data_IF_790312650762
#
_entry.id   IF_790312650762
#
_cell.length_a   1.000
_cell.length_b   1.000
_cell.length_c   1.000
_cell.angle_alpha   90.00
_cell.angle_beta   90.00
_cell.angle_gamma   90.00
#
_symmetry.space_group_name_H-M   'P 1'
#
loop_
_entity.id
_entity.type
_entity.pdbx_description
1 polymer ?
#
# COMPACT_ATOMS: atom_id res chain seq x y z
N UNK A 1 0.86 -16.25 26.83
CA UNK A 1 1.67 -16.49 25.29
C UNK A 1 1.50 -15.55 24.76
N UNK A 2 2.12 -14.15 24.85
CA UNK A 2 1.92 -12.87 23.80
C UNK A 2 3.17 -13.50 22.71
N UNK A 3 2.23 -13.80 21.69
CA UNK A 3 3.07 -13.73 20.28
C UNK A 3 3.87 -12.72 19.37
N UNK A 4 5.30 -12.80 19.89
CA UNK A 4 5.98 -11.38 19.30
C UNK A 4 5.25 -10.80 17.99
N UNK A 5 4.43 -9.80 17.95
CA UNK A 5 4.03 -9.46 16.35
C UNK A 5 5.30 -8.76 15.99
N UNK A 6 5.83 -9.34 15.01
CA UNK A 6 6.73 -8.74 14.10
C UNK A 6 6.23 -7.33 13.38
N UNK A 7 6.62 -6.59 13.22
CA UNK A 7 6.39 -5.34 12.21
C UNK A 7 6.78 -5.67 11.20
N UNK A 8 4.89 -5.66 10.50
CA UNK A 8 4.75 -5.62 9.42
C UNK A 8 5.68 -5.02 8.43
N UNK A 9 6.45 -5.98 7.12
CA UNK A 9 7.08 -5.53 6.23
C UNK A 9 6.57 -4.22 5.75
N UNK A 10 7.93 -3.54 5.38
CA UNK A 10 7.24 -2.08 4.64
C UNK A 10 7.46 -1.87 3.29
N UNK A 11 6.98 -1.88 2.56
CA UNK A 11 6.62 -1.20 1.31
C UNK A 11 7.33 -0.23 0.72
N UNK A 12 8.26 -0.09 -0.41
CA UNK A 12 8.99 1.03 -0.75
C UNK A 12 7.39 1.35 -2.00
N UNK A 13 7.58 2.53 -2.96
CA UNK A 13 6.44 2.93 -3.79
C UNK A 13 6.64 1.67 -4.87
N UNK A 14 8.46 1.24 -5.20
CA UNK A 14 8.59 0.45 -6.04
C UNK A 14 7.92 -0.98 -5.53
N UNK A 15 7.98 -1.26 -4.50
CA UNK A 15 6.80 -3.15 -4.28
C UNK A 15 5.39 -2.36 -4.35
N UNK A 16 4.96 -1.39 -4.55
CA UNK A 16 3.21 -1.00 -4.47
C UNK A 16 3.43 -0.97 -5.64
N UNK A 17 4.41 -0.40 -6.63
CA UNK A 17 3.76 -0.67 -8.17
C UNK A 17 4.20 -1.88 -9.01
N UNK A 18 4.87 -2.48 -8.60
CA UNK A 18 4.92 -4.05 -8.73
C UNK A 18 3.60 -4.55 -8.06
N UNK A 19 2.93 -4.78 -6.99
CA UNK A 19 1.93 -4.96 -6.27
C UNK A 19 0.88 -5.15 -6.99
N UNK A 20 0.56 -4.34 -7.35
CA UNK A 20 -0.82 -3.21 -7.85
C UNK A 20 -0.63 -3.50 -9.33
N UNK A 21 0.68 -3.39 -10.39
CA UNK A 21 0.26 -3.19 -11.66
C UNK A 21 0.55 -2.08 -11.73
N UNK A 22 0.32 -0.84 -11.37
CA UNK A 22 0.55 0.52 -11.78
C UNK A 22 1.51 0.92 -12.53
N UNK A 23 1.87 1.45 -13.70
CA UNK A 23 3.37 2.26 -14.26
C UNK A 23 3.72 3.13 -13.84
N UNK A 24 2.91 3.95 -12.58
CA UNK A 24 3.89 5.58 -12.58
C UNK A 24 3.39 5.94 -10.58
N UNK A 25 4.24 6.37 -10.43
CA UNK A 25 4.26 6.82 -8.96
C UNK A 25 2.97 7.94 -9.01
N UNK A 26 2.92 8.80 -10.20
CA UNK A 26 1.90 9.58 -10.20
C UNK A 26 0.77 9.12 -10.18
N UNK A 27 0.40 7.65 -10.50
CA UNK A 27 -1.15 7.46 -10.50
C UNK A 27 -1.52 6.73 -9.10
N UNK A 28 -0.19 6.53 -8.27
CA UNK A 28 -0.39 6.04 -7.00
C UNK A 28 -0.41 7.89 -6.23
N UNK A 29 -0.04 8.45 -6.31
CA UNK A 29 -0.36 9.77 -5.48
C UNK A 29 -1.53 10.56 -5.57
N UNK A 30 -2.27 9.97 -7.17
CA UNK A 30 -3.39 10.37 -7.42
C UNK A 30 -4.43 9.56 -6.10
N UNK A 31 -4.28 8.51 -6.49
CA UNK A 31 -5.38 7.41 -5.52
C UNK A 31 -5.11 8.13 -3.76
N UNK A 32 -3.73 8.19 -3.25
CA UNK A 32 -3.94 8.60 -2.40
C UNK A 32 -4.68 9.89 -1.89
N UNK A 33 -4.66 10.57 -2.62
CA UNK A 33 -5.00 12.00 -2.76
C UNK A 33 -6.47 11.69 -2.92
N UNK A 34 -6.89 10.86 -3.60
CA UNK A 34 -8.36 10.99 -3.67
C UNK A 34 -9.06 10.14 -2.25
N UNK A 35 -8.04 9.40 -1.12
CA UNK A 35 -8.32 8.89 -0.33
C UNK A 35 -8.74 7.25 -1.21
N UNK A 36 -8.48 6.87 -1.96
CA UNK A 36 -8.83 5.21 -2.42
C UNK A 36 -7.51 4.29 -1.64
N UNK A 37 -6.49 4.77 -1.71
CA UNK A 37 -5.71 3.86 -1.31
C UNK A 37 -4.80 4.63 0.18
N UNK A 38 -4.58 3.58 0.74
CA UNK A 38 -3.53 3.95 2.29
C UNK A 38 -2.37 4.68 1.86
N UNK A 39 -2.47 5.83 2.97
CA UNK A 39 -0.90 6.82 2.65
C UNK A 39 0.09 6.12 3.45
N UNK A 40 1.31 6.40 3.11
CA UNK A 40 3.00 5.86 3.56
C UNK A 40 3.19 6.64 5.36
N UNK A 41 3.58 5.87 5.90
CA UNK A 41 4.14 6.50 6.91
C UNK A 41 5.60 7.34 6.94
N UNK A 42 6.19 8.22 7.60
CA UNK A 42 6.77 8.71 7.14
C UNK A 42 8.34 7.53 8.53
N UNK A 43 9.13 7.29 7.83
CA UNK A 43 10.45 6.69 8.32
C UNK A 43 11.62 7.20 8.90
N UNK A 44 11.52 8.89 8.65
CA UNK A 44 12.65 9.74 8.51
C UNK A 44 13.49 10.11 7.41
N UNK A 45 13.98 11.11 7.04
CA UNK A 45 15.05 11.91 6.37
C UNK A 45 14.31 11.71 4.61
N UNK A 46 12.88 12.04 4.87
CA UNK A 46 12.31 12.21 3.62
C UNK A 46 11.64 11.56 2.85
N UNK A 47 12.45 10.14 3.95
CA UNK A 47 12.02 8.65 2.99
C UNK A 47 10.12 8.20 3.79
N UNK A 48 9.21 7.82 2.90
CA UNK A 48 8.43 7.24 3.18
C UNK A 48 8.23 5.35 2.57
N UNK A 49 7.23 5.14 3.42
CA UNK A 49 6.96 3.70 3.69
C UNK A 49 5.43 3.23 3.82
N UNK A 50 4.88 2.31 3.14
CA UNK A 50 3.96 1.48 3.42
C UNK A 50 4.14 0.61 4.20
N UNK A 51 3.16 0.50 5.44
CA UNK A 51 2.81 -0.96 6.35
C UNK A 51 1.98 -2.03 4.98
N UNK A 52 2.57 -3.26 4.99
CA UNK A 52 2.19 -4.22 3.76
C UNK A 52 1.40 -4.87 4.11
N UNK A 53 0.65 -5.18 5.32
CA UNK A 53 -0.63 -5.43 5.80
C UNK A 53 -1.79 -4.01 5.49
N UNK A 54 -1.38 -3.14 6.03
CA UNK A 54 -2.20 -1.96 5.35
C UNK A 54 -2.97 -1.90 3.40
N UNK A 55 -1.83 -2.20 2.99
CA UNK A 55 -1.56 -2.36 1.61
C UNK A 55 -2.42 -3.71 1.00
N UNK A 56 -2.23 -4.87 2.03
CA UNK A 56 -3.16 -6.07 1.46
C UNK A 56 -4.49 -6.06 2.14
N UNK A 57 -4.67 -5.38 3.08
CA UNK A 57 -5.99 -5.60 3.59
C UNK A 57 -7.12 -4.27 2.79
N UNK A 58 -6.41 -3.07 2.33
CA UNK A 58 -6.76 -2.24 1.17
C UNK A 58 -7.47 -3.32 -0.45
N UNK A 59 -6.23 -3.85 -0.80
CA UNK A 59 -6.36 -4.67 -2.09
C UNK A 59 -7.60 -5.79 -2.15
N UNK A 60 -7.46 -6.61 -0.41
CA UNK A 60 -9.16 -7.33 -0.49
C UNK A 60 -10.31 -6.60 -0.13
N UNK A 61 -10.19 -5.21 -0.24
CA UNK A 61 -11.58 -4.71 -0.50
C UNK A 61 -11.80 -3.80 -1.87
N UNK A 62 -11.01 -4.13 -2.36
CA UNK A 62 -11.73 -3.80 -3.51
C UNK A 62 -12.49 -4.94 -4.64
N UNK A 63 -13.38 -3.83 -5.54
CA UNK A 63 -14.34 -5.13 -5.95
C UNK A 63 -13.60 -5.76 -6.84
N UNK A 64 -14.68 -7.25 -7.18
CA UNK A 64 -13.94 -7.84 -8.35
C UNK A 64 -14.77 -7.42 -9.16
N UNK A 65 -14.28 -7.39 -10.28
CA UNK A 65 -14.89 -7.24 -12.02
C UNK A 65 -16.04 -8.19 -12.08
N UNK A 66 -16.57 -8.33 -12.58
CA UNK A 66 -17.62 -9.41 -12.33
C UNK A 66 -18.13 -9.43 -14.21
N UNK A 67 -18.05 -10.02 -15.01
CA UNK A 67 -18.66 -10.15 -16.50
C UNK A 67 -19.48 -10.96 -16.51
N UNK A 68 -21.11 -10.42 -16.12
CA UNK A 68 -22.34 -10.81 -16.79
C UNK A 68 -22.46 -11.63 -18.09
#
# INVERSE_FOLDING_TARGET
>A
MSLKTFPDPLLTIEDVLRLTGYRSRSSIYRLMRQGIMPCPIVIGGGRVRWRSGEIHQWLQRLPTQTYS
#
